data_IF_719542680680
#
_entry.id   IF_719542680680
#
_cell.length_a   1.000
_cell.length_b   1.000
_cell.length_c   1.000
_cell.angle_alpha   90.00
_cell.angle_beta   90.00
_cell.angle_gamma   90.00
#
_symmetry.space_group_name_H-M   'P 1'
#
loop_
_entity.id
_entity.type
_entity.pdbx_description
1 polymer ?
#
# COMPACT_ATOMS: atom_id res chain seq x y z
N UNK A 1 4.47 32.52 -28.38
CA UNK A 1 5.79 32.49 -27.45
C UNK A 1 5.65 33.03 -26.16
N UNK A 2 4.22 33.46 -25.51
CA UNK A 2 4.09 34.42 -24.27
C UNK A 2 3.67 33.38 -23.16
N UNK A 3 2.98 32.45 -23.84
CA UNK A 3 2.07 31.43 -22.41
C UNK A 3 3.19 30.27 -21.63
N UNK A 4 4.25 29.93 -21.93
CA UNK A 4 5.43 29.31 -21.24
C UNK A 4 5.91 29.92 -19.67
N UNK A 5 5.84 31.14 -19.59
CA UNK A 5 6.54 31.35 -18.49
C UNK A 5 5.48 32.20 -17.50
N UNK A 6 4.49 31.76 -17.52
CA UNK A 6 3.36 31.80 -16.10
C UNK A 6 3.23 31.00 -15.06
N UNK A 7 3.72 29.60 -15.73
CA UNK A 7 3.69 28.29 -14.88
C UNK A 7 5.49 28.35 -14.79
N UNK A 8 5.33 28.65 -13.71
CA UNK A 8 6.67 28.58 -12.94
C UNK A 8 7.06 27.25 -12.71
N UNK A 9 8.20 26.18 -13.66
CA UNK A 9 8.27 25.28 -13.41
C UNK A 9 9.42 25.34 -12.39
N UNK A 10 9.04 24.53 -11.25
CA UNK A 10 9.68 23.98 -9.97
C UNK A 10 10.74 23.67 -10.54
N UNK A 11 11.83 24.11 -11.08
CA UNK A 11 13.01 23.72 -11.19
C UNK A 11 13.48 23.35 -9.98
N UNK A 12 14.07 22.84 -8.82
CA UNK A 12 14.86 22.38 -7.61
C UNK A 12 16.08 22.85 -8.38
N UNK A 13 16.79 23.56 -7.24
CA UNK A 13 18.06 24.48 -7.20
C UNK A 13 18.93 23.14 -7.30
N UNK A 14 20.00 23.50 -8.36
CA UNK A 14 20.73 22.54 -8.49
C UNK A 14 21.87 21.88 -7.57
N UNK A 15 22.30 22.95 -6.44
CA UNK A 15 22.90 22.65 -5.39
C UNK A 15 22.26 22.19 -4.30
N UNK A 16 20.84 22.31 -3.87
CA UNK A 16 19.88 21.66 -3.06
C UNK A 16 19.75 20.25 -3.97
N UNK A 17 20.14 20.01 -5.05
CA UNK A 17 19.56 18.67 -5.34
C UNK A 17 20.76 18.10 -5.06
N UNK A 18 22.12 18.33 -5.72
CA UNK A 18 23.27 17.94 -5.32
C UNK A 18 23.47 17.87 -3.51
N UNK A 19 23.12 18.85 -2.25
CA UNK A 19 23.23 18.43 -1.19
C UNK A 19 21.78 17.31 -1.03
N UNK A 20 20.85 17.15 -1.43
CA UNK A 20 20.74 16.03 -1.37
C UNK A 20 21.02 14.65 -1.98
N UNK A 21 21.32 14.58 -2.88
CA UNK A 21 22.51 13.42 -3.14
C UNK A 21 23.23 12.70 -2.13
N UNK A 22 24.21 14.21 -1.15
CA UNK A 22 25.22 13.73 -0.53
C UNK A 22 24.55 13.14 0.86
N UNK A 23 23.45 13.97 1.15
CA UNK A 23 22.68 13.12 2.48
C UNK A 23 22.20 11.84 1.91
N UNK A 24 21.50 11.40 0.95
CA UNK A 24 21.39 9.71 0.52
C UNK A 24 22.31 9.07 0.45
N UNK A 25 23.43 9.12 -0.05
CA UNK A 25 24.66 9.12 -0.40
C UNK A 25 25.29 8.25 1.04
N UNK A 26 25.15 9.40 1.72
CA UNK A 26 25.83 9.35 3.74
C UNK A 26 25.05 8.11 3.72
N UNK A 27 23.35 8.51 3.96
CA UNK A 27 22.48 7.12 4.74
C UNK A 27 22.60 5.95 4.19
N UNK A 28 22.60 5.97 3.07
CA UNK A 28 22.87 4.21 2.33
C UNK A 28 24.29 3.75 2.59
N UNK A 29 25.38 4.44 2.69
CA UNK A 29 26.71 3.99 3.01
C UNK A 29 26.53 4.12 5.01
N UNK A 30 25.90 4.43 5.44
CA UNK A 30 25.64 3.91 6.60
C UNK A 30 24.67 2.65 7.50
N UNK A 31 23.74 2.86 6.05
CA UNK A 31 23.10 1.16 6.05
C UNK A 31 24.16 0.02 5.99
N UNK A 32 24.70 0.14 4.95
CA UNK A 32 25.75 -0.60 4.54
C UNK A 32 26.45 -1.40 5.97
N UNK A 33 26.76 -0.13 6.72
CA UNK A 33 27.96 -0.42 7.91
C UNK A 33 26.68 -0.78 8.96
N UNK A 34 25.10 -0.74 9.21
CA UNK A 34 24.16 -1.35 10.18
C UNK A 34 23.90 -2.82 9.61
N UNK A 35 23.57 -3.48 10.30
CA UNK A 35 22.68 -4.69 10.29
C UNK A 35 21.21 -4.18 10.18
N UNK A 36 20.44 -3.64 10.66
CA UNK A 36 19.26 -3.27 10.57
C UNK A 36 18.83 -1.87 10.06
N UNK A 37 17.65 -1.75 9.16
CA UNK A 37 17.42 -0.21 8.86
C UNK A 37 15.44 -0.44 9.08
N UNK A 38 14.93 0.69 9.24
CA UNK A 38 14.15 0.97 10.08
C UNK A 38 13.30 1.74 8.85
N UNK A 39 11.82 1.61 8.40
CA UNK A 39 11.05 1.86 7.23
C UNK A 39 9.21 2.07 8.25
N UNK A 40 8.50 3.10 7.65
CA UNK A 40 7.32 3.43 8.42
C UNK A 40 6.21 2.25 7.27
N UNK A 41 5.61 2.14 8.00
CA UNK A 41 4.16 0.82 7.41
C UNK A 41 3.53 1.78 6.10
N UNK A 42 3.45 1.51 5.05
CA UNK A 42 2.79 2.38 3.58
C UNK A 42 1.31 2.36 4.27
N UNK A 43 0.74 1.43 5.51
CA UNK A 43 -0.53 1.77 5.65
C UNK A 43 -0.78 2.81 6.65
N UNK A 44 -0.13 3.29 7.04
CA UNK A 44 0.45 3.78 8.36
C UNK A 44 1.66 4.98 8.60
N UNK A 45 1.56 5.80 7.43
CA UNK A 45 3.17 6.41 7.27
C UNK A 45 3.34 7.77 8.58
N UNK A 46 2.19 7.88 9.08
CA UNK A 46 2.62 8.72 10.60
C UNK A 46 2.84 7.76 12.02
N UNK A 47 2.44 6.94 11.84
CA UNK A 47 2.93 6.39 13.01
C UNK A 47 4.52 5.88 13.17
N UNK A 48 4.71 6.26 14.81
CA UNK A 48 6.22 6.07 15.04
C UNK A 48 6.80 4.56 15.21
N UNK A 49 8.35 4.78 14.89
CA UNK A 49 8.75 3.82 14.83
C UNK A 49 8.42 2.44 16.05
N UNK A 50 8.06 1.46 15.73
CA UNK A 50 7.72 0.37 17.05
C UNK A 50 8.96 -0.08 17.53
N UNK A 51 9.88 -0.17 16.70
CA UNK A 51 11.17 -1.26 17.19
C UNK A 51 11.80 -0.89 18.14
N UNK A 52 12.17 -1.44 19.16
CA UNK A 52 12.89 -1.31 20.13
C UNK A 52 13.76 -2.51 20.91
N UNK A 53 14.70 -2.84 21.75
CA UNK A 53 14.97 -4.09 21.98
C UNK A 53 14.03 -4.82 23.42
N UNK A 54 14.26 -5.67 23.81
CA UNK A 54 13.42 -6.47 25.13
C UNK A 54 13.86 -7.82 25.09
N UNK A 55 13.61 -8.05 26.59
CA UNK A 55 14.63 -9.30 26.84
C UNK A 55 12.96 -10.32 26.77
N UNK A 56 13.22 -11.54 26.08
CA UNK A 56 12.16 -12.43 26.07
C UNK A 56 12.46 -13.90 26.04
N UNK A 57 11.63 -14.71 26.98
CA UNK A 57 11.81 -16.17 26.87
C UNK A 57 11.63 -16.82 25.83
N UNK A 58 12.06 -17.76 24.74
CA UNK A 58 12.77 -18.81 24.02
C UNK A 58 12.05 -19.89 24.90
N UNK A 59 11.21 -20.61 23.70
CA UNK A 59 10.84 -22.38 23.92
C UNK A 59 11.76 -23.35 24.73
N UNK A 60 13.25 -22.43 24.25
CA UNK A 60 14.10 -23.59 24.85
C UNK A 60 14.39 -23.32 26.37
N UNK A 61 14.01 -22.47 27.13
CA UNK A 61 13.75 -21.63 28.18
C UNK A 61 15.01 -20.50 28.50
N UNK A 62 15.87 -20.17 26.95
CA UNK A 62 16.44 -19.00 27.76
C UNK A 62 15.75 -17.60 27.54
N UNK A 63 16.05 -17.06 28.14
CA UNK A 63 15.45 -15.50 27.89
C UNK A 63 17.43 -14.77 27.11
N UNK A 64 16.73 -13.94 26.15
CA UNK A 64 17.18 -13.26 25.19
C UNK A 64 17.10 -12.33 24.57
N UNK A 65 17.57 -11.13 24.44
CA UNK A 65 17.33 -10.08 23.74
C UNK A 65 16.73 -9.91 21.85
N UNK A 66 15.53 -9.53 21.98
CA UNK A 66 14.89 -9.21 20.92
C UNK A 66 14.75 -8.23 20.58
N UNK A 67 14.18 -7.93 19.08
CA UNK A 67 13.73 -6.21 18.67
C UNK A 67 12.54 -6.92 18.32
N UNK A 68 11.84 -5.84 19.33
CA UNK A 68 10.11 -5.97 19.27
C UNK A 68 9.64 -4.72 18.98
N UNK A 69 8.54 -5.20 18.36
CA UNK A 69 7.73 -3.81 17.89
C UNK A 69 6.93 -3.16 19.26
N UNK A 70 6.62 -4.40 20.31
CA UNK A 70 5.81 -3.85 21.65
C UNK A 70 7.10 -2.90 22.03
N UNK A 71 6.98 -1.61 22.29
CA UNK A 71 7.68 -0.36 23.40
C UNK A 71 6.96 -0.78 24.82
N UNK A 72 7.09 -2.04 25.71
CA UNK A 72 6.60 -1.39 26.90
C UNK A 72 6.98 -0.29 27.66
N UNK A 73 5.91 0.15 28.20
CA UNK A 73 6.05 1.07 29.03
C UNK A 73 5.51 2.61 28.42
N UNK A 74 5.42 2.37 26.76
CA UNK A 74 4.62 3.77 25.97
C UNK A 74 3.65 3.41 25.89
N UNK A 75 2.92 4.83 26.26
CA UNK A 75 1.08 4.50 25.97
C UNK A 75 0.67 4.44 24.55
N UNK A 76 0.46 3.53 23.64
CA UNK A 76 -0.15 3.60 22.52
C UNK A 76 0.97 2.92 22.28
N UNK A 77 1.97 1.79 22.57
CA UNK A 77 2.83 1.36 22.07
C UNK A 77 2.68 0.19 21.19
N UNK A 78 1.20 -0.76 21.16
CA UNK A 78 0.90 -1.68 20.66
C UNK A 78 0.01 -1.02 19.36
N UNK A 79 -0.34 0.29 18.98
CA UNK A 79 -0.69 0.31 17.69
C UNK A 79 0.19 1.10 16.85
N UNK A 80 1.15 0.87 17.33
CA UNK A 80 2.78 1.93 16.12
C UNK A 80 2.46 0.52 15.12
N UNK A 81 2.87 1.00 14.28
CA UNK A 81 3.35 -0.09 13.11
C UNK A 81 4.45 0.37 12.13
N UNK A 82 5.36 -0.72 11.36
CA UNK A 82 6.70 -0.50 11.01
C UNK A 82 7.05 -1.76 10.44
N UNK A 83 8.18 -1.45 9.31
CA UNK A 83 8.87 -2.39 8.76
C UNK A 83 10.26 -2.22 9.42
N UNK A 84 11.12 -3.60 9.77
CA UNK A 84 12.28 -3.71 10.17
C UNK A 84 13.06 -4.73 9.31
N UNK A 85 14.00 -4.06 8.56
CA UNK A 85 14.86 -4.71 7.34
C UNK A 85 16.03 -5.30 7.67
N UNK A 86 16.88 -6.33 7.21
CA UNK A 86 18.18 -6.60 7.53
C UNK A 86 18.71 -5.98 6.43
N UNK A 87 20.32 -6.06 6.86
CA UNK A 87 21.51 -5.73 5.28
C UNK A 87 21.17 -6.95 4.29
N UNK A 88 20.97 -6.88 3.22
CA UNK A 88 21.19 -7.99 2.43
C UNK A 88 22.10 -8.67 2.68
N UNK A 89 22.08 -10.14 2.62
CA UNK A 89 23.02 -11.66 2.58
C UNK A 89 22.48 -12.23 1.53
N UNK A 90 23.94 -13.33 1.28
CA UNK A 90 23.92 -14.10 0.38
C UNK A 90 23.21 -15.60 0.85
N UNK A 91 22.37 -16.19 0.17
CA UNK A 91 21.20 -16.89 1.00
C UNK A 91 22.16 -18.66 0.55
N UNK A 92 21.96 -19.30 2.40
CA UNK A 92 22.75 -20.51 2.34
C UNK A 92 21.48 -21.81 1.88
N UNK A 93 22.08 -22.70 2.78
CA UNK A 93 20.97 -24.14 2.37
C UNK A 93 19.75 -23.83 3.10
N UNK A 94 19.94 -23.62 4.59
CA UNK A 94 18.88 -22.74 5.40
C UNK A 94 19.41 -21.37 6.03
N UNK A 95 18.14 -20.84 6.83
CA UNK A 95 18.28 -19.96 7.62
C UNK A 95 17.00 -20.15 8.61
N UNK A 96 17.28 -19.65 9.86
CA UNK A 96 16.56 -19.69 10.86
C UNK A 96 16.41 -18.73 11.70
N UNK A 97 15.41 -18.44 12.39
CA UNK A 97 15.18 -17.13 13.35
C UNK A 97 14.44 -18.02 14.27
N UNK A 98 13.94 -16.84 15.58
CA UNK A 98 13.62 -16.92 16.22
C UNK A 98 11.89 -16.16 16.44
N UNK A 99 10.55 -16.26 16.47
CA UNK A 99 10.12 -15.77 16.50
C UNK A 99 8.72 -15.77 17.63
N UNK A 100 8.49 -14.61 18.41
CA UNK A 100 7.17 -14.20 19.14
C UNK A 100 6.43 -13.19 18.86
N UNK A 101 4.91 -12.50 19.37
CA UNK A 101 4.62 -12.19 19.10
C UNK A 101 2.92 -12.32 19.34
N UNK A 102 1.68 -11.52 18.76
CA UNK A 102 0.50 -11.55 18.30
C UNK A 102 -0.10 -11.23 16.74
N UNK A 103 -0.88 -11.68 16.45
CA UNK A 103 -1.55 -11.07 15.19
C UNK A 103 -3.03 -11.08 15.32
N UNK A 104 -3.50 -10.39 16.20
CA UNK A 104 -5.09 -10.35 16.91
C UNK A 104 -5.16 -11.00 17.68
N UNK A 105 -6.16 -10.62 18.78
CA UNK A 105 -6.71 -11.11 20.43
C UNK A 105 -6.87 -12.85 19.87
N UNK A 106 -6.15 -13.50 21.31
CA UNK A 106 -6.87 -15.23 21.12
C UNK A 106 -7.77 -15.58 20.42
N UNK A 107 -8.89 -15.03 21.28
CA UNK A 107 -10.26 -15.56 21.13
C UNK A 107 -10.29 -15.41 19.99
N UNK A 108 -9.80 -14.35 18.70
CA UNK A 108 -10.32 -14.35 17.10
C UNK A 108 -9.77 -14.91 16.37
N UNK A 109 -10.21 -15.19 15.25
CA UNK A 109 -8.98 -15.72 14.13
C UNK A 109 -7.97 -14.84 14.13
N UNK A 110 -6.85 -15.40 13.31
CA UNK A 110 -5.92 -14.91 13.51
C UNK A 110 -5.52 -14.14 11.79
N UNK A 111 -5.06 -12.39 11.90
CA UNK A 111 -5.01 -11.97 10.72
C UNK A 111 -3.48 -12.00 10.30
N UNK A 112 -3.27 -11.43 8.78
CA UNK A 112 -1.93 -11.57 8.15
C UNK A 112 -0.95 -10.05 8.40
N UNK A 113 -1.34 -9.25 8.98
CA UNK A 113 -1.04 -8.12 9.08
C UNK A 113 0.37 -7.57 9.47
N UNK A 114 0.85 -9.16 10.54
CA UNK A 114 1.50 -9.11 11.45
C UNK A 114 3.02 -10.17 10.97
N UNK A 115 3.89 -10.34 10.36
CA UNK A 115 4.72 -11.42 9.98
C UNK A 115 6.32 -11.06 9.39
N UNK A 116 7.15 -11.74 9.35
CA UNK A 116 8.66 -12.33 8.99
C UNK A 116 8.36 -13.03 7.52
N UNK A 117 9.27 -12.20 6.70
CA UNK A 117 9.29 -12.66 5.57
C UNK A 117 10.62 -12.18 4.91
N UNK A 118 11.09 -13.17 3.93
CA UNK A 118 12.14 -13.47 3.10
C UNK A 118 12.32 -12.76 1.80
N UNK A 119 12.57 -11.54 1.29
CA UNK A 119 12.61 -11.29 -0.01
C UNK A 119 13.84 -11.33 -0.83
N UNK A 120 13.53 -11.21 -2.31
CA UNK A 120 14.48 -11.07 -2.89
C UNK A 120 15.37 -10.01 -3.19
N UNK A 121 16.78 -9.11 -3.12
CA UNK A 121 17.16 -8.26 -2.54
C UNK A 121 16.70 -7.45 -3.98
N UNK A 122 17.09 -7.75 -4.88
CA UNK A 122 16.74 -6.99 -6.40
C UNK A 122 15.44 -6.59 -7.09
N UNK A 123 14.56 -8.03 -6.87
CA UNK A 123 13.51 -7.88 -7.04
C UNK A 123 12.77 -7.33 -6.64
N UNK A 124 12.61 -7.47 -5.52
CA UNK A 124 11.64 -6.73 -3.52
C UNK A 124 10.91 -8.80 -3.94
N UNK A 125 10.42 -9.46 -4.50
CA UNK A 125 9.90 -10.74 -5.01
C UNK A 125 9.97 -11.37 -3.13
N UNK A 126 9.10 -11.73 -2.79
CA UNK A 126 8.29 -12.61 -1.58
C UNK A 126 8.98 -13.86 -1.75
N UNK A 127 9.95 -14.75 -1.30
CA UNK A 127 10.45 -16.00 -1.36
C UNK A 127 9.66 -17.13 -0.08
N UNK A 128 9.26 -16.56 1.03
CA UNK A 128 9.22 -16.95 2.25
C UNK A 128 8.20 -16.05 3.12
N UNK A 129 7.90 -16.59 4.12
CA UNK A 129 6.57 -15.93 4.85
C UNK A 129 6.61 -16.73 6.16
N UNK A 130 6.31 -16.29 7.69
CA UNK A 130 6.41 -16.99 8.55
C UNK A 130 5.20 -15.39 9.79
N UNK A 131 4.81 -16.39 10.72
CA UNK A 131 3.56 -15.75 11.37
C UNK A 131 3.66 -15.80 12.64
N UNK A 132 3.81 -14.59 13.68
CA UNK A 132 4.27 -15.12 14.83
C UNK A 132 3.06 -15.96 15.74
N UNK A 133 3.74 -16.52 16.37
CA UNK A 133 2.96 -17.54 16.96
C UNK A 133 1.73 -17.67 17.66
N UNK A 134 1.12 -16.54 18.32
CA UNK A 134 0.55 -16.00 18.72
C UNK A 134 0.57 -16.11 20.33
N UNK A 135 1.84 -15.67 20.86
CA UNK A 135 2.82 -16.23 22.28
C UNK A 135 3.75 -15.69 22.31
N UNK A 136 3.98 -15.23 23.67
CA UNK A 136 4.88 -14.01 23.95
C UNK A 136 6.48 -15.07 23.91
N UNK A 137 6.54 -16.07 24.14
CA UNK A 137 7.73 -17.46 23.84
C UNK A 137 8.18 -17.45 22.63
N UNK A 138 9.24 -16.83 22.25
CA UNK A 138 10.10 -17.22 21.03
C UNK A 138 9.83 -18.78 21.01
N UNK A 139 9.58 -18.89 19.20
CA UNK A 139 9.83 -20.28 18.84
C UNK A 139 10.54 -20.44 17.45
N UNK A 140 11.08 -21.51 17.20
CA UNK A 140 12.14 -21.40 16.15
C UNK A 140 11.41 -21.43 14.74
N UNK A 141 11.71 -20.74 13.67
CA UNK A 141 11.72 -20.53 12.63
C UNK A 141 12.75 -21.37 11.84
N UNK A 142 12.53 -22.34 10.74
CA UNK A 142 13.42 -22.64 9.97
C UNK A 142 12.96 -23.11 8.81
N UNK A 143 13.53 -22.45 7.28
CA UNK A 143 13.24 -22.41 5.81
C UNK A 143 14.54 -23.21 5.06
N UNK A 144 14.30 -23.89 4.19
CA UNK A 144 14.98 -24.42 3.30
C UNK A 144 15.35 -23.71 2.28
N UNK A 145 16.38 -23.52 1.87
CA UNK A 145 16.68 -22.22 0.87
C UNK A 145 17.47 -22.58 -0.37
N UNK A 146 17.64 -24.14 -0.11
CA UNK A 146 18.08 -25.20 -1.44
C UNK A 146 18.06 -24.58 -2.42
N UNK A 147 16.93 -24.09 -3.28
CA UNK A 147 16.43 -23.93 -4.30
C UNK A 147 17.04 -22.01 -4.61
N UNK A 148 17.39 -21.17 -3.83
CA UNK A 148 17.69 -20.18 -4.01
C UNK A 148 19.27 -19.42 -3.48
N UNK A 149 20.14 -20.43 -3.18
CA UNK A 149 21.56 -20.39 -2.63
C UNK A 149 22.29 -19.46 -3.90
N UNK A 150 23.17 -19.07 -3.38
CA UNK A 150 24.04 -17.76 -3.87
C UNK A 150 23.01 -16.67 -4.77
N UNK A 151 21.87 -16.38 -4.28
CA UNK A 151 20.83 -15.48 -4.95
C UNK A 151 21.07 -14.40 -3.25
N UNK A 152 21.15 -12.93 -3.75
CA UNK A 152 20.88 -12.29 -2.46
C UNK A 152 19.58 -12.30 -2.30
N UNK A 153 19.50 -12.10 -0.85
CA UNK A 153 18.09 -11.97 -0.26
C UNK A 153 17.85 -10.97 1.05
N UNK A 154 17.08 -10.41 1.62
CA UNK A 154 16.97 -9.65 2.80
C UNK A 154 15.64 -10.55 3.58
N UNK A 155 16.06 -9.89 4.77
CA UNK A 155 14.79 -10.34 5.85
C UNK A 155 13.87 -9.27 6.24
N UNK A 156 12.73 -9.09 5.78
CA UNK A 156 11.82 -8.25 6.91
C UNK A 156 10.86 -8.50 7.84
N UNK A 157 10.96 -7.74 8.73
CA UNK A 157 9.98 -8.38 9.88
C UNK A 157 8.61 -7.04 10.10
N UNK A 158 7.68 -7.21 9.86
CA UNK A 158 6.34 -6.26 9.65
C UNK A 158 6.05 -6.30 10.84
N UNK A 159 5.53 -4.98 11.43
CA UNK A 159 4.42 -4.76 12.62
C UNK A 159 3.18 -4.15 11.06
N UNK A 160 2.26 -4.28 10.63
CA UNK A 160 1.10 -4.01 9.91
C UNK A 160 0.03 -3.84 10.88
N UNK A 161 -0.23 -3.90 12.13
CA UNK A 161 -1.46 -4.09 12.95
C UNK A 161 -1.37 -2.78 14.19
N UNK A 162 -2.42 -2.27 13.69
CA UNK A 162 -2.44 -0.92 14.19
C UNK A 162 -3.50 -1.00 15.74
N UNK A 163 -3.81 -2.43 15.64
CA UNK A 163 -4.62 -2.46 16.72
C UNK A 163 -4.45 -2.10 18.51
N UNK A 164 -5.13 -1.98 19.14
CA UNK A 164 -5.13 -1.46 20.34
C UNK A 164 -4.41 -2.57 21.56
N UNK A 165 -4.26 -3.58 21.06
CA UNK A 165 -4.22 -4.86 21.79
C UNK A 165 -3.27 -6.27 20.61
N UNK A 166 -2.76 -6.84 21.74
CA UNK A 166 -1.86 -8.24 20.28
C UNK A 166 -1.97 -7.71 19.18
N UNK A 167 -1.46 -6.75 19.18
CA UNK A 167 -0.73 -6.10 17.75
C UNK A 167 0.59 -5.96 17.59
N UNK A 168 1.55 -7.21 17.75
CA UNK A 168 2.99 -7.02 18.11
C UNK A 168 4.03 -8.09 17.61
N UNK A 169 4.90 -8.43 17.17
CA UNK A 169 5.72 -9.36 16.75
C UNK A 169 7.27 -8.73 17.38
N UNK A 170 8.08 -9.75 17.67
CA UNK A 170 9.18 -9.75 17.96
C UNK A 170 10.23 -10.72 17.31
N UNK A 171 11.61 -10.68 17.06
CA UNK A 171 12.64 -11.88 16.21
C UNK A 171 13.95 -11.84 16.95
N UNK A 172 14.15 -12.58 17.28
CA UNK A 172 16.02 -12.55 17.24
C UNK A 172 16.77 -14.13 16.64
N UNK A 173 18.01 -14.17 17.07
CA UNK A 173 18.64 -15.75 16.79
C UNK A 173 18.46 -15.85 15.31
N UNK A 174 19.38 -14.93 14.77
CA UNK A 174 19.07 -15.13 13.10
C UNK A 174 20.58 -16.02 12.57
N UNK A 175 20.00 -17.31 12.32
CA UNK A 175 20.96 -17.98 11.50
C UNK A 175 21.39 -18.24 10.12
N UNK A 176 21.89 -17.97 8.95
CA UNK A 176 23.12 -17.53 9.37
C UNK A 176 23.15 -16.04 10.03
N UNK A 177 24.28 -15.66 10.52
CA UNK A 177 24.28 -14.34 11.37
C UNK A 177 23.85 -13.13 10.29
N UNK A 178 23.54 -13.14 9.25
CA UNK A 178 23.35 -11.91 8.47
C UNK A 178 22.65 -10.69 8.94
N UNK A 179 22.45 -10.59 10.23
CA UNK A 179 22.21 -9.70 10.66
C UNK A 179 21.88 -9.72 12.70
N UNK A 180 22.72 -9.17 12.83
CA UNK A 180 23.10 -9.12 14.29
C UNK A 180 21.94 -8.69 15.51
N UNK A 181 21.08 -9.32 16.25
CA UNK A 181 20.31 -8.67 16.97
C UNK A 181 21.36 -7.39 17.84
N UNK A 182 21.68 -8.01 18.43
CA UNK A 182 22.72 -7.07 19.38
C UNK A 182 23.26 -5.95 18.98
N UNK A 183 23.49 -5.64 17.35
CA UNK A 183 23.58 -4.15 16.58
C UNK A 183 22.49 -3.48 16.55
N UNK A 184 21.35 -4.14 16.44
CA UNK A 184 20.47 -3.05 16.37
C UNK A 184 20.00 -2.01 17.40
N UNK A 185 20.36 -0.45 16.83
CA UNK A 185 20.34 0.68 17.84
C UNK A 185 18.83 1.38 17.39
N UNK A 186 17.93 1.54 17.86
CA UNK A 186 16.79 2.58 18.22
C UNK A 186 16.94 3.42 17.18
N UNK A 187 18.03 4.12 17.58
CA UNK A 187 18.46 5.80 17.20
C UNK A 187 18.51 5.94 15.73
N UNK A 188 18.80 4.81 15.14
CA UNK A 188 18.76 5.03 13.75
C UNK A 188 17.37 4.35 12.45
N UNK A 189 16.59 5.50 12.50
CA UNK A 189 15.39 5.65 11.89
C UNK A 189 15.64 6.63 10.56
N UNK A 190 16.64 6.36 10.40
CA UNK A 190 17.06 7.28 8.78
C UNK A 190 15.86 6.51 7.71
N UNK A 191 15.25 5.40 8.20
CA UNK A 191 14.65 5.04 6.56
C UNK A 191 13.31 6.19 6.36
N UNK A 192 13.20 6.91 6.59
CA UNK A 192 11.95 7.99 6.47
C UNK A 192 12.76 9.18 6.11
N UNK A 193 14.09 9.15 5.99
CA UNK A 193 14.64 10.21 5.94
C UNK A 193 14.90 9.83 3.79
N UNK A 194 15.26 8.57 3.97
CA UNK A 194 16.44 7.66 3.02
C UNK A 194 14.86 8.11 2.10
N UNK A 195 13.20 7.28 2.65
CA UNK A 195 12.01 7.29 1.54
C UNK A 195 11.54 9.11 1.26
N UNK A 196 11.82 10.06 2.12
CA UNK A 196 11.83 11.17 1.55
C UNK A 196 12.75 11.67 0.18
N UNK A 197 14.28 11.42 0.79
CA UNK A 197 15.01 11.60 -0.50
C UNK A 197 14.68 10.81 -1.86
N UNK A 198 14.51 9.89 -1.62
CA UNK A 198 13.74 9.23 -2.47
C UNK A 198 13.06 9.02 -3.48
N UNK A 199 11.90 10.08 -2.82
CA UNK A 199 10.77 10.89 -3.36
C UNK A 199 11.24 12.09 -4.10
N UNK A 200 12.00 12.60 -3.71
CA UNK A 200 12.38 14.20 -3.71
C UNK A 200 13.69 14.04 -4.95
N UNK A 201 14.40 13.06 -5.02
CA UNK A 201 15.35 12.92 -5.95
C UNK A 201 15.23 11.64 -7.23
N UNK A 202 14.01 11.48 -6.98
CA UNK A 202 13.94 10.05 -8.12
C UNK A 202 13.89 10.34 -9.17
N UNK A 203 13.98 11.28 -9.80
CA UNK A 203 14.16 12.39 -11.12
C UNK A 203 15.29 13.02 -11.68
N UNK A 204 15.90 13.38 -10.71
CA UNK A 204 17.22 14.40 -10.34
C UNK A 204 18.17 13.45 -10.01
N UNK A 205 18.14 12.52 -9.51
CA UNK A 205 19.25 11.84 -8.95
C UNK A 205 19.94 10.66 -10.24
N UNK A 206 21.59 11.02 -10.30
CA UNK A 206 22.04 10.00 -11.06
C UNK A 206 21.84 8.68 -10.83
N UNK A 207 22.00 7.77 -11.79
CA UNK A 207 20.74 6.35 -12.79
C UNK A 207 21.48 5.61 -10.81
N UNK A 208 22.95 5.30 -10.59
CA UNK A 208 23.33 4.51 -9.90
C UNK A 208 22.92 5.17 -8.38
N UNK A 209 22.14 6.31 -8.19
CA UNK A 209 21.91 6.81 -6.81
C UNK A 209 20.01 6.09 -6.97
N UNK A 210 19.20 5.89 -8.23
CA UNK A 210 18.43 6.02 -8.47
C UNK A 210 18.08 4.63 -8.45
N UNK A 211 18.54 3.16 -8.38
CA UNK A 211 18.71 2.23 -8.53
C UNK A 211 18.56 1.81 -6.38
N UNK A 212 19.54 2.46 -6.38
CA UNK A 212 19.49 2.25 -4.96
C UNK A 212 18.67 2.83 -3.89
N UNK A 213 18.28 3.81 -4.56
CA UNK A 213 16.57 4.45 -3.66
C UNK A 213 15.62 4.24 -4.11
N UNK A 214 15.56 2.90 -4.84
CA UNK A 214 14.53 2.17 -5.52
C UNK A 214 13.68 1.53 -4.54
N UNK A 215 14.87 0.56 -3.54
CA UNK A 215 14.01 -0.22 -2.43
C UNK A 215 13.39 0.95 -1.38
N UNK A 216 13.62 1.91 -1.58
CA UNK A 216 12.84 3.05 -0.31
C UNK A 216 11.40 3.94 -1.02
N UNK A 217 11.20 3.43 -1.96
CA UNK A 217 9.90 3.85 -3.11
C UNK A 217 8.89 3.25 -2.49
N UNK A 218 7.53 3.02 -2.33
CA UNK A 218 6.66 2.28 -2.23
C UNK A 218 6.36 1.46 -3.74
N UNK A 219 6.48 0.07 -3.13
CA UNK A 219 6.26 -0.68 -4.52
C UNK A 219 4.66 0.04 -5.14
N UNK A 220 4.68 0.27 -6.26
CA UNK A 220 3.35 1.04 -6.33
C UNK A 220 2.32 -0.39 -6.68
N UNK A 221 1.07 0.11 -5.92
CA UNK A 221 0.41 -0.53 -5.53
C UNK A 221 -0.38 -1.89 -6.86
N UNK A 222 0.63 -3.37 -6.87
CA UNK A 222 0.58 -4.53 -7.61
C UNK A 222 -0.95 -5.21 -8.33
N UNK A 223 -2.13 -4.68 -7.05
CA UNK A 223 -2.75 -4.87 -7.17
C UNK A 223 -3.98 -4.62 -8.32
N UNK A 224 -4.11 -5.22 -10.06
CA UNK A 224 -5.11 -5.39 -10.66
C UNK A 224 -5.92 -6.23 -10.19
N UNK A 225 -7.27 -5.13 -9.56
CA UNK A 225 -8.10 -6.23 -9.57
C UNK A 225 -9.16 -7.31 -10.39
N UNK A 226 -8.48 -9.17 -10.03
CA UNK A 226 -9.47 -9.79 -10.71
C UNK A 226 -10.50 -10.10 -10.86
N UNK A 227 -10.83 -10.27 -12.48
CA UNK A 227 -11.71 -10.55 -13.17
C UNK A 227 -13.11 -11.23 -12.13
N UNK A 228 -14.19 -11.40 -11.94
CA UNK A 228 -15.07 -11.81 -11.18
C UNK A 228 -15.75 -13.27 -12.29
N UNK A 229 -15.03 -14.16 -11.48
CA UNK A 229 -15.41 -15.74 -12.05
C UNK A 229 -16.91 -15.90 -11.87
N UNK A 230 -17.30 -17.22 -13.25
CA UNK A 230 -18.79 -17.23 -13.45
C UNK A 230 -19.75 -17.34 -12.30
N UNK A 231 -19.16 -17.80 -11.59
CA UNK A 231 -19.74 -18.19 -9.66
C UNK A 231 -19.94 -16.70 -9.34
N UNK A 232 -19.05 -15.63 -9.17
CA UNK A 232 -19.10 -14.48 -8.58
C UNK A 232 -20.30 -13.64 -9.25
N UNK A 233 -20.27 -13.31 -10.96
CA UNK A 233 -20.91 -12.84 -11.43
C UNK A 233 -22.62 -12.97 -10.85
N UNK A 234 -22.85 -14.49 -10.85
CA UNK A 234 -24.29 -14.79 -10.20
C UNK A 234 -24.76 -14.56 -8.90
N UNK A 235 -23.55 -14.69 -7.85
CA UNK A 235 -23.11 -14.44 -6.89
C UNK A 235 -24.42 -12.88 -7.14
N UNK A 236 -23.02 -11.37 -7.30
CA UNK A 236 -23.42 -10.26 -8.06
C UNK A 236 -25.18 -9.51 -8.07
N UNK A 237 -25.40 -10.54 -9.14
CA UNK A 237 -26.84 -10.20 -9.71
C UNK A 237 -27.77 -10.23 -8.63
N UNK A 238 -27.60 -11.63 -7.63
CA UNK A 238 -28.47 -11.78 -6.67
C UNK A 238 -28.29 -10.68 -5.58
N UNK A 239 -27.34 -10.00 -5.54
CA UNK A 239 -27.45 -9.21 -4.36
C UNK A 239 -27.73 -7.79 -4.76
N UNK A 240 -27.42 -7.16 -6.66
CA UNK A 240 -27.91 -6.68 -7.52
C UNK A 240 -29.37 -6.27 -7.29
N UNK A 241 -30.19 -7.30 -7.32
CA UNK A 241 -31.66 -7.47 -7.53
C UNK A 241 -32.03 -7.27 -6.29
N UNK A 242 -31.62 -8.23 -5.20
CA UNK A 242 -31.84 -7.72 -3.58
C UNK A 242 -31.81 -6.11 -3.39
N UNK A 243 -30.99 -5.87 -3.35
CA UNK A 243 -30.68 -4.10 -3.06
C UNK A 243 -31.44 -3.24 -3.85
N UNK A 244 -32.09 -4.08 -5.35
CA UNK A 244 -33.15 -2.75 -5.88
C UNK A 244 -34.44 -3.57 -5.22
N UNK A 245 -34.59 -4.67 -5.07
CA UNK A 245 -35.99 -4.62 -4.59
C UNK A 245 -36.34 -4.18 -2.65
N UNK A 246 -35.17 -4.02 -2.01
CA UNK A 246 -34.84 -3.31 -1.12
C UNK A 246 -35.31 -2.25 -0.90
N UNK A 247 -34.74 -1.42 -2.24
CA UNK A 247 -34.79 0.32 -2.28
C UNK A 247 -36.65 0.75 -2.91
N UNK A 248 -36.95 -0.37 -3.28
CA UNK A 248 -38.51 -0.07 -3.96
C UNK A 248 -39.31 0.02 -2.88
N UNK A 249 -38.91 -0.70 -1.37
CA UNK A 249 -39.72 -0.19 -0.57
C UNK A 249 -39.19 0.61 0.80
N UNK A 250 -37.98 1.40 0.66
CA UNK A 250 -37.31 1.82 1.62
C UNK A 250 -37.57 3.14 1.34
N UNK A 251 -37.79 4.24 2.72
CA UNK A 251 -37.66 5.64 2.45
C UNK A 251 -35.67 6.01 2.75
N UNK A 252 -36.04 6.58 1.70
CA UNK A 252 -34.14 6.46 1.87
C UNK A 252 -34.06 8.02 2.57
N UNK A 253 -33.33 8.32 3.43
CA UNK A 253 -32.86 9.73 3.95
C UNK A 253 -32.00 10.36 3.21
N UNK A 254 -32.42 11.55 2.43
CA UNK A 254 -31.45 12.33 1.53
C UNK A 254 -29.89 12.78 2.66
N UNK A 255 -30.64 13.74 3.59
CA UNK A 255 -29.01 14.09 4.02
C UNK A 255 -27.92 12.77 4.25
N UNK A 256 -28.56 11.88 4.71
CA UNK A 256 -27.49 10.48 5.03
C UNK A 256 -26.84 10.35 4.00
N UNK A 257 -28.00 10.04 2.90
CA UNK A 257 -27.51 9.71 1.12
C UNK A 257 -26.11 10.20 1.02
N UNK A 258 -26.36 11.93 0.92
CA UNK A 258 -25.26 12.91 0.69
C UNK A 258 -24.23 13.06 1.45
N UNK A 259 -24.44 12.92 2.63
CA UNK A 259 -23.44 12.38 3.61
C UNK A 259 -22.46 11.06 3.21
N UNK A 260 -22.99 9.84 2.86
CA UNK A 260 -22.36 8.69 2.39
C UNK A 260 -21.49 9.45 0.85
N UNK A 261 -22.06 9.55 0.05
CA UNK A 261 -21.30 10.43 -1.15
C UNK A 261 -20.28 11.14 -0.74
N UNK A 262 -19.77 11.69 -0.19
CA UNK A 262 -19.19 12.73 0.35
C UNK A 262 -17.99 11.98 0.98
N UNK A 263 -18.14 11.00 2.07
CA UNK A 263 -17.49 9.88 2.30
C UNK A 263 -16.87 8.79 1.57
N UNK A 264 -17.38 8.67 0.64
CA UNK A 264 -16.94 6.90 -0.08
C UNK A 264 -16.85 7.58 -1.96
N UNK A 265 -17.78 8.40 -1.79
CA UNK A 265 -17.74 8.72 -3.65
C UNK A 265 -17.06 10.41 -3.92
N UNK A 266 -16.99 10.80 -3.49
CA UNK A 266 -16.79 12.49 -3.44
C UNK A 266 -14.97 12.78 -3.86
N UNK A 267 -14.22 11.65 -3.07
CA UNK A 267 -13.16 11.48 -3.66
C UNK A 267 -12.69 11.45 -5.39
N UNK A 268 -13.54 10.58 -6.08
CA UNK A 268 -13.60 10.61 -7.16
C UNK A 268 -14.21 11.48 -8.23
N UNK A 269 -15.82 11.13 -7.73
CA UNK A 269 -17.02 11.84 -8.16
C UNK A 269 -16.81 13.57 -7.85
N UNK A 270 -17.56 14.07 -9.12
CA UNK A 270 -18.16 15.79 -8.81
C UNK A 270 -19.87 15.65 -8.79
N UNK A 271 -20.43 16.17 -8.07
CA UNK A 271 -21.86 16.70 -7.95
C UNK A 271 -22.08 18.06 -7.54
N UNK A 272 -22.85 18.70 -8.54
CA UNK A 272 -23.01 20.37 -8.26
C UNK A 272 -21.42 20.94 -8.04
N UNK A 273 -20.42 20.78 -8.42
CA UNK A 273 -18.68 21.00 -8.49
C UNK A 273 -18.58 20.95 -7.19
N UNK A 274 -19.06 19.92 -6.50
CA UNK A 274 -18.54 19.68 -5.36
C UNK A 274 -17.27 18.09 -5.52
N UNK A 275 -16.56 17.76 -4.95
CA UNK A 275 -15.74 16.44 -5.44
C UNK A 275 -15.07 16.46 -5.96
N UNK A 276 -14.53 15.48 -6.69
CA UNK A 276 -12.86 15.42 -7.52
C UNK A 276 -13.75 15.07 -8.83
N UNK A 277 -12.57 15.52 -10.13
CA UNK A 277 -13.26 15.03 -11.51
C UNK A 277 -12.00 14.31 -12.00
N UNK A 278 -11.85 13.24 -11.21
CA UNK A 278 -10.98 11.44 -11.40
C UNK A 278 -11.69 10.37 -12.13
N UNK A 279 -12.71 10.49 -11.71
CA UNK A 279 -14.03 9.41 -12.33
C UNK A 279 -15.02 10.19 -13.04
N UNK A 280 -16.34 10.13 -13.82
CA UNK A 280 -17.30 11.10 -14.71
C UNK A 280 -17.64 11.76 -13.19
N UNK A 281 -18.39 13.41 -13.90
CA UNK A 281 -18.94 14.07 -13.48
C UNK A 281 -20.52 12.93 -13.17
N UNK A 282 -21.37 13.18 -12.08
CA UNK A 282 -22.64 12.58 -11.73
C UNK A 282 -23.58 13.53 -11.57
N UNK A 283 -23.94 14.77 -12.59
CA UNK A 283 -24.66 15.74 -12.70
C UNK A 283 -25.83 15.34 -13.10
N UNK A 284 -26.96 15.10 -12.77
CA UNK A 284 -27.90 14.45 -13.61
C UNK A 284 -28.23 12.91 -13.54
N UNK A 285 -27.35 12.12 -12.69
CA UNK A 285 -26.99 10.86 -12.55
C UNK A 285 -28.25 9.91 -12.55
N UNK A 286 -29.03 10.83 -11.54
CA UNK A 286 -30.80 9.99 -11.25
C UNK A 286 -31.86 9.80 -12.45
N UNK A 287 -31.27 10.22 -13.75
CA UNK A 287 -31.94 9.32 -14.99
C UNK A 287 -31.48 8.22 -15.11
N UNK A 288 -30.22 7.53 -14.58
CA UNK A 288 -30.07 6.36 -15.04
C UNK A 288 -30.90 5.28 -14.03
N UNK A 289 -31.72 5.99 -13.45
CA UNK A 289 -33.03 5.17 -12.42
C UNK A 289 -32.07 3.70 -11.70
N UNK A 290 -32.71 3.43 -10.76
CA UNK A 290 -32.37 2.91 -9.38
C UNK A 290 -31.86 1.73 -9.58
N UNK A 291 -31.97 0.71 -10.69
CA UNK A 291 -31.35 -1.11 -10.98
C UNK A 291 -30.12 -0.26 -11.45
N UNK A 292 -30.25 0.60 -12.77
CA UNK A 292 -28.79 0.64 -13.11
C UNK A 292 -27.84 1.68 -12.50
N UNK A 293 -27.95 2.10 -11.52
CA UNK A 293 -27.68 2.89 -10.25
C UNK A 293 -26.23 1.80 -9.35
N UNK A 294 -27.43 0.72 -9.10
CA UNK A 294 -27.30 0.40 -8.15
C UNK A 294 -26.19 -1.48 -8.95
N UNK A 295 -25.92 -1.52 -10.23
CA UNK A 295 -25.15 -2.36 -10.76
C UNK A 295 -23.77 -0.92 -11.27
N UNK A 296 -23.79 -0.27 -11.60
CA UNK A 296 -22.39 0.74 -11.56
C UNK A 296 -21.88 0.52 -10.18
N UNK A 297 -22.59 0.58 -9.15
CA UNK A 297 -21.70 1.11 -7.73
C UNK A 297 -21.44 -0.34 -7.07
N UNK A 298 -22.15 -1.31 -7.45
CA UNK A 298 -21.81 -3.22 -6.93
C UNK A 298 -20.76 -3.38 -8.18
N UNK A 299 -21.17 -3.35 -9.13
CA UNK A 299 -20.47 -4.09 -10.04
C UNK A 299 -19.47 -2.75 -11.01
N UNK A 300 -18.56 -2.27 -10.41
CA UNK A 300 -18.08 -1.27 -11.81
C UNK A 300 -17.56 -1.54 -12.67
N UNK A 301 -17.07 -3.08 -12.89
CA UNK A 301 -16.04 -3.23 -14.05
C UNK A 301 -17.08 -3.87 -14.71
N UNK A 302 -18.36 -3.99 -14.39
CA UNK A 302 -19.31 -4.32 -16.00
C UNK A 302 -19.35 -3.65 -17.11
N UNK A 303 -19.17 -2.49 -16.87
CA UNK A 303 -19.35 -1.05 -18.01
C UNK A 303 -18.69 -0.31 -18.23
N UNK A 304 -17.26 -0.36 -17.82
CA UNK A 304 -16.38 1.35 -17.99
C UNK A 304 -16.54 1.32 -19.16
N UNK A 305 -16.15 2.94 -19.42
CA UNK A 305 -16.48 3.70 -20.72
C UNK A 305 -14.35 3.46 -21.08
N UNK A 306 -13.93 3.21 -22.31
CA UNK A 306 -12.55 3.22 -22.35
C UNK A 306 -11.67 4.23 -21.98
N UNK A 307 -12.15 5.79 -21.46
CA UNK A 307 -11.51 6.61 -21.23
C UNK A 307 -10.95 6.37 -19.47
N UNK A 308 -12.01 5.42 -18.93
CA UNK A 308 -11.83 5.05 -17.55
C UNK A 308 -11.23 3.57 -17.77
N UNK A 309 -10.33 3.29 -18.00
CA UNK A 309 -9.66 1.94 -18.70
C UNK A 309 -8.58 2.13 -17.71
N UNK A 310 -8.22 1.17 -16.91
CA UNK A 310 -6.73 1.07 -15.95
C UNK A 310 -5.85 0.83 -16.90
N UNK A 311 -4.76 1.80 -16.96
CA UNK A 311 -3.42 1.73 -17.53
C UNK A 311 -2.51 1.42 -16.51
N UNK A 312 -1.80 0.21 -16.72
CA UNK A 312 -0.68 0.02 -15.71
C UNK A 312 0.36 0.07 -17.39
N UNK A 313 1.40 0.85 -16.93
CA UNK A 313 2.36 1.60 -17.46
C UNK A 313 4.16 1.28 -16.62
N UNK A 314 4.64 0.16 -17.61
CA UNK A 314 5.64 -0.50 -16.89
C UNK A 314 6.90 0.57 -17.35
N UNK A 315 8.11 0.92 -17.08
CA UNK A 315 8.41 2.01 -17.30
C UNK A 315 10.08 1.46 -17.06
N UNK A 316 11.08 1.93 -18.24
CA UNK A 316 13.02 1.58 -18.18
C UNK A 316 13.29 1.41 -17.15
N UNK A 317 12.97 2.03 -15.52
CA UNK A 317 13.34 1.30 -14.71
C UNK A 317 13.01 0.69 -13.84
N UNK A 318 12.22 0.18 -14.46
CA UNK A 318 11.40 -1.28 -13.86
C UNK A 318 10.74 -0.63 -12.70
N UNK A 319 9.85 -0.15 -12.40
CA UNK A 319 8.77 0.51 -11.63
C UNK A 319 7.29 0.52 -12.80
N UNK A 320 6.62 0.36 -12.42
CA UNK A 320 5.07 0.26 -12.97
C UNK A 320 4.36 1.24 -12.48
N UNK A 321 3.59 2.33 -13.02
CA UNK A 321 2.06 3.24 -12.71
C UNK A 321 0.76 2.34 -13.17
N UNK A 322 -0.43 2.70 -12.24
CA UNK A 322 -1.43 2.61 -12.58
C UNK A 322 -1.80 3.34 -12.08
N UNK A 323 -2.95 3.37 -13.86
CA UNK A 323 -4.14 4.56 -13.55
C UNK A 323 -4.94 4.97 -14.65
N UNK A 324 -5.63 5.69 -15.07
CA UNK A 324 -6.90 5.81 -16.01
C UNK A 324 -5.69 7.21 -16.79
N UNK A 325 -5.40 7.26 -18.36
CA UNK A 325 -4.98 8.41 -19.00
C UNK A 325 -6.40 9.14 -19.04
N UNK A 326 -5.53 10.36 -17.81
CA UNK A 326 -6.44 11.82 -18.19
C UNK A 326 -6.17 12.57 -19.23
N UNK A 327 -4.97 12.51 -20.37
CA UNK A 327 -4.94 12.69 -21.50
C UNK A 327 -3.34 12.28 -22.38
N UNK A 328 -2.74 12.77 -23.29
CA UNK A 328 -1.57 12.67 -23.81
C UNK A 328 -1.14 13.66 -24.67
N UNK A 329 -0.25 14.31 -24.20
CA UNK A 329 0.24 15.79 -25.03
C UNK A 329 1.82 15.64 -25.49
N UNK A 330 1.75 15.31 -26.73
CA UNK A 330 3.00 14.98 -27.11
C UNK A 330 3.78 13.81 -26.71
N UNK A 331 4.67 13.60 -26.32
CA UNK A 331 5.74 12.81 -25.41
C UNK A 331 5.04 12.08 -24.04
N UNK A 332 4.12 12.95 -23.81
CA UNK A 332 4.04 12.35 -22.23
C UNK A 332 2.58 12.12 -22.19
N UNK A 333 2.38 11.25 -21.65
CA UNK A 333 1.07 10.58 -20.78
C UNK A 333 0.88 11.41 -19.86
N UNK A 334 -0.43 11.92 -19.23
CA UNK A 334 -1.21 11.66 -17.85
C UNK A 334 -1.73 11.01 -17.55
N UNK A 335 -1.13 10.25 -16.61
CA UNK A 335 -1.83 9.04 -15.45
C UNK A 335 -2.13 8.98 -14.12
N UNK A 336 -3.60 9.26 -13.92
CA UNK A 336 -3.95 9.25 -13.09
C UNK A 336 -4.23 8.43 -11.73
N UNK A 337 -3.58 8.26 -10.68
CA UNK A 337 -4.08 6.83 -9.95
C UNK A 337 -5.19 7.20 -9.33
N UNK A 338 -5.25 5.94 -8.64
CA UNK A 338 -6.50 5.70 -7.58
C UNK A 338 -6.66 6.90 -6.18
N UNK A 339 -5.66 7.30 -5.74
CA UNK A 339 -5.69 8.45 -5.00
C UNK A 339 -5.76 9.84 -5.44
N UNK A 340 -5.81 9.66 -7.28
CA UNK A 340 -5.53 11.06 -7.89
C UNK A 340 -5.02 11.72 -7.38
N UNK A 341 -3.32 11.17 -7.95
CA UNK A 341 -1.98 11.84 -7.70
C UNK A 341 -2.00 11.65 -9.43
N UNK A 342 -1.81 12.98 -10.10
CA UNK A 342 -1.50 12.66 -11.47
C UNK A 342 0.27 12.37 -11.70
N UNK A 343 0.62 11.56 -12.64
CA UNK A 343 1.89 11.35 -13.01
C UNK A 343 1.99 11.64 -14.52
N UNK A 344 3.10 12.60 -14.78
CA UNK A 344 3.68 12.55 -16.43
C UNK A 344 4.39 11.95 -16.24
N UNK A 345 4.06 10.75 -17.31
CA UNK A 345 5.35 9.89 -17.78
C UNK A 345 5.89 10.31 -19.33
N UNK A 346 6.36 10.64 -19.73
CA UNK A 346 6.82 10.11 -20.73
C UNK A 346 7.42 8.93 -21.44
N UNK A 347 6.66 9.10 -22.68
CA UNK A 347 6.64 8.04 -23.73
C UNK A 347 7.73 6.93 -24.05
N UNK A 348 9.07 8.10 -24.27
CA UNK A 348 10.07 7.43 -24.11
C UNK A 348 10.57 6.44 -22.87
N UNK A 349 10.00 6.81 -21.57
CA UNK A 349 10.44 5.68 -20.78
C UNK A 349 9.87 4.69 -20.10
N UNK A 350 8.54 4.44 -20.99
CA UNK A 350 7.72 3.36 -20.75
C UNK A 350 7.95 2.06 -21.55
N UNK A 351 8.52 0.95 -21.36
CA UNK A 351 8.85 -0.20 -22.13
C UNK A 351 7.64 -1.14 -21.84
N UNK A 352 6.32 -1.50 -21.36
CA UNK A 352 5.12 -1.74 -21.89
C UNK A 352 4.18 -1.10 -21.41
N UNK A 353 2.86 -1.19 -21.55
CA UNK A 353 1.45 -0.65 -21.52
C UNK A 353 0.65 -1.56 -21.79
N UNK A 354 -0.05 -1.93 -20.78
CA UNK A 354 -1.57 -2.94 -20.33
C UNK A 354 -2.86 -2.18 -20.32
N UNK A 355 -3.34 -1.98 -21.17
CA UNK A 355 -4.40 -1.49 -20.73
C UNK A 355 -5.72 -2.53 -20.75
N UNK A 356 -6.31 -2.61 -19.08
CA UNK A 356 -6.83 -3.32 -18.71
C UNK A 356 -8.68 -2.88 -18.92
N UNK A 357 -9.59 -3.27 -19.29
CA UNK A 357 -11.04 -2.89 -19.16
C UNK A 357 -11.52 -3.18 -18.03
N UNK A 358 -10.95 -2.62 -17.16
CA UNK A 358 -11.21 -2.64 -15.52
C UNK A 358 -11.42 -1.02 -15.19
N UNK A 359 -12.44 -0.74 -13.72
CA UNK A 359 -12.42 0.51 -13.62
C UNK A 359 -11.52 0.66 -12.13
N UNK A 360 -11.17 2.04 -11.94
CA UNK A 360 -10.53 2.26 -10.36
C UNK A 360 -11.56 2.23 -9.46
N UNK A 361 -12.91 2.70 -9.50
CA UNK A 361 -14.06 2.72 -8.91
C UNK A 361 -13.94 1.15 -7.81
N UNK A 362 -13.62 0.94 -6.45
CA UNK A 362 -13.67 -0.02 -5.91
C UNK A 362 -14.91 -0.91 -5.97
N UNK A 363 -14.84 -2.48 -5.98
CA UNK A 363 -16.02 -3.33 -6.30
C UNK A 363 -16.09 -3.74 -4.88
N UNK A 364 -16.15 -2.98 -3.79
CA UNK A 364 -15.98 -3.49 -2.40
C UNK A 364 -17.47 -3.01 -1.91
N UNK A 365 -18.10 -2.36 -2.54
CA UNK A 365 -19.18 -1.76 -1.78
C UNK A 365 -19.99 -2.31 -1.33
N UNK A 366 -20.47 -3.62 -1.83
CA UNK A 366 -21.54 -4.80 -1.24
C UNK A 366 -20.64 -4.40 0.32
N UNK A 367 -19.57 -4.40 0.84
CA UNK A 367 -19.61 -4.88 2.25
C UNK A 367 -19.21 -3.48 3.14
N UNK A 368 -18.88 -2.81 2.19
CA UNK A 368 -18.49 -0.85 2.57
C UNK A 368 -19.75 -0.48 2.88
N UNK A 369 -20.85 -0.60 2.61
CA UNK A 369 -21.87 -0.22 2.90
C UNK A 369 -23.53 -1.18 3.28
N UNK A 370 -24.00 -0.94 4.18
CA UNK A 370 -24.94 -1.43 4.88
C UNK A 370 -26.36 -1.18 3.84
N UNK A 371 -27.23 -2.09 3.79
CA UNK A 371 -28.57 -1.81 3.08
C UNK A 371 -29.17 -0.48 3.24
N UNK A 372 -29.40 -0.15 4.61
CA UNK A 372 -30.18 1.24 4.71
C UNK A 372 -28.94 2.63 4.46
N UNK A 373 -27.33 2.20 4.38
CA UNK A 373 -26.80 3.27 4.26
C UNK A 373 -26.80 3.48 2.75
N UNK A 374 -26.84 2.06 1.79
CA UNK A 374 -26.64 2.09 0.29
C UNK A 374 -28.20 3.04 -0.50
N UNK A 375 -29.32 2.20 0.45
CA UNK A 375 -30.76 2.38 0.09
C UNK A 375 -30.59 4.50 0.23
N UNK A 376 -29.99 4.83 1.46
CA UNK A 376 -29.85 6.46 1.60
C UNK A 376 -29.21 6.91 0.49
N UNK A 377 -28.41 6.71 -0.11
CA UNK A 377 -27.18 6.89 -0.99
C UNK A 377 -27.94 7.05 -2.22
N UNK A 378 -28.71 6.07 -2.40
CA UNK A 378 -29.05 5.57 -3.81
C UNK A 378 -30.21 6.39 -3.86
N UNK A 379 -30.76 6.86 -3.01
CA UNK A 379 -32.33 7.76 -3.12
C UNK A 379 -31.13 8.84 -3.32
N UNK A 380 -30.55 9.81 -2.42
CA UNK A 380 -30.09 10.53 -2.64
C UNK A 380 -29.60 11.20 -4.26
N UNK A 381 -28.81 10.13 -4.87
CA UNK A 381 -28.52 10.15 -5.88
C UNK A 381 -29.31 10.15 -7.41
N UNK A 382 -30.48 9.32 -7.04
CA UNK A 382 -31.88 9.52 -7.67
C UNK A 382 -32.54 10.59 -7.83
N UNK A 383 -32.47 11.28 -6.91
CA UNK A 383 -32.65 12.79 -6.71
C UNK A 383 -31.95 13.93 -7.20
N UNK A 384 -30.70 13.37 -7.75
CA UNK A 384 -29.56 14.55 -8.39
C UNK A 384 -30.18 13.86 -10.27
N UNK A 385 -31.01 14.96 -10.58
CA UNK A 385 -31.93 15.25 -12.00
C UNK A 385 -31.57 16.35 -12.28
N UNK A 386 -30.94 16.02 -13.71
CA UNK A 386 -30.98 17.70 -13.95
C UNK A 386 -32.16 18.45 -13.88
N UNK A 387 -32.50 19.97 -13.60
CA UNK A 387 -33.02 20.74 -13.66
C UNK A 387 -33.03 21.03 -15.07
#
# INVERSE_FOLDING_TARGET
MRGRQERGELTLDPSLVKMGQDIARSLLAERHERSWSLSFHPAHPKSASPWTLQQRECEDGQTVSVISSLALGRPGAESRTGILRSSPFIARDTISFWICGHRGHPDQPPHENNFVRLTDSKTGKELRRAYPPRNDRAIKVEWKLSSMKGRQVELEVIDGDSGPSFAWLAITRLAPPAAQVESFAPSAAHGGLLEDLARVLLVSAPADLRDQLKAFLPSLPATSPTLPTSKERSRLEKVIRKRVESFELAQPRMENGKAIFKTHCASCHQVAGEGALLGPQLDGIGARGAARLTEDILDPNRNVDAHFFLTTLTLKNGTSAAGFVRGESGEVILLVDAAGKEYRIEKSSITASETLDRSLMPSTFEHLLKEDEFNDLLGWLLSERRQ
#
